data_IF_123914146011
#
_entry.id   IF_123914146011
#
_cell.length_a   1.000
_cell.length_b   1.000
_cell.length_c   1.000
_cell.angle_alpha   90.00
_cell.angle_beta   90.00
_cell.angle_gamma   90.00
#
_symmetry.space_group_name_H-M   'P 1'
#
loop_
_entity.id
_entity.type
_entity.pdbx_description
1 polymer ?
#
# COMPACT_ATOMS: atom_id res chain seq x y z
N UNK A 1 2.64 3.60 46.30
CA UNK A 1 2.62 3.00 45.13
C UNK A 1 3.66 3.04 44.66
N UNK A 2 4.42 1.78 44.42
CA UNK A 2 5.53 2.22 44.20
C UNK A 2 5.34 2.30 42.26
N UNK A 3 5.64 2.71 41.17
CA UNK A 3 5.80 2.27 39.51
C UNK A 3 6.66 1.85 39.48
N UNK A 4 6.29 0.47 39.01
CA UNK A 4 6.98 -0.25 38.11
C UNK A 4 7.31 0.21 36.71
N UNK A 5 8.97 0.26 36.51
CA UNK A 5 9.34 0.75 35.40
C UNK A 5 9.60 -0.44 34.75
N UNK A 6 9.07 -0.77 33.82
CA UNK A 6 9.36 -1.84 32.84
C UNK A 6 10.52 -1.07 31.91
N UNK A 7 11.93 -1.37 31.96
CA UNK A 7 12.64 -0.65 30.91
C UNK A 7 12.32 -1.94 29.83
N UNK A 8 12.52 -1.05 28.61
CA UNK A 8 11.80 -1.86 27.43
C UNK A 8 13.10 -2.92 26.80
N UNK A 9 11.97 -3.97 27.13
CA UNK A 9 13.20 -5.22 26.67
C UNK A 9 14.11 -5.32 25.12
N UNK A 10 15.46 -5.92 25.48
CA UNK A 10 15.93 -5.63 24.62
C UNK A 10 15.61 -6.23 23.86
N UNK A 11 15.60 -5.85 22.20
CA UNK A 11 14.72 -6.85 21.15
C UNK A 11 16.05 -7.57 20.87
N UNK A 12 15.32 -9.07 20.33
CA UNK A 12 16.23 -10.08 20.09
C UNK A 12 17.27 -9.37 18.46
N UNK A 13 18.44 -9.88 19.04
CA UNK A 13 19.26 -9.69 17.78
C UNK A 13 18.50 -10.87 16.62
N UNK A 14 18.36 -10.45 15.49
CA UNK A 14 18.02 -11.45 14.50
C UNK A 14 17.60 -10.83 12.95
N UNK A 15 17.45 -12.07 12.32
CA UNK A 15 17.00 -11.79 10.97
C UNK A 15 15.94 -11.25 10.12
N UNK A 16 15.32 -10.37 9.14
CA UNK A 16 14.04 -9.93 9.22
C UNK A 16 14.50 -9.93 7.41
N UNK A 17 13.31 -10.74 7.03
CA UNK A 17 13.31 -10.45 5.37
C UNK A 17 12.29 -9.12 5.11
N UNK A 18 13.61 -8.61 4.00
CA UNK A 18 12.39 -7.50 3.24
C UNK A 18 12.11 -8.39 1.97
N UNK A 19 11.29 -8.16 1.51
CA UNK A 19 10.88 -8.12 0.00
C UNK A 19 10.87 -7.54 -0.69
N UNK A 20 11.82 -7.51 -2.07
CA UNK A 20 12.22 -6.70 -3.25
C UNK A 20 12.58 -7.43 -4.29
N UNK A 21 11.98 -6.86 -5.86
CA UNK A 21 12.44 -7.29 -7.12
C UNK A 21 13.47 -7.15 -6.99
N UNK A 22 14.19 -5.75 -6.98
CA UNK A 22 15.17 -5.03 -7.21
C UNK A 22 15.58 -3.98 -6.49
N UNK A 23 17.17 -4.21 -5.98
CA UNK A 23 17.56 -2.91 -5.00
C UNK A 23 17.44 -1.38 -5.68
N UNK A 24 16.84 -1.01 -4.67
CA UNK A 24 16.39 0.39 -5.00
C UNK A 24 16.87 1.36 -3.73
N UNK A 25 16.57 3.11 -3.82
CA UNK A 25 16.74 4.10 -3.09
C UNK A 25 16.20 3.74 -1.50
N UNK A 26 14.90 3.46 -1.87
CA UNK A 26 14.18 2.55 -0.63
C UNK A 26 14.74 1.64 0.08
N UNK A 27 14.98 0.32 -0.17
CA UNK A 27 15.47 -0.33 -0.06
C UNK A 27 16.52 -0.39 0.84
N UNK A 28 17.56 0.60 0.24
CA UNK A 28 18.92 0.78 1.29
C UNK A 28 18.49 1.68 2.42
N UNK A 29 17.75 2.88 2.06
CA UNK A 29 17.05 3.60 3.74
C UNK A 29 16.52 2.45 4.74
N UNK A 30 15.68 1.68 3.90
CA UNK A 30 15.06 0.70 5.23
C UNK A 30 16.54 -0.29 5.71
N UNK A 31 17.21 -0.93 4.97
CA UNK A 31 18.33 -1.64 5.21
C UNK A 31 19.26 -1.20 6.50
N UNK A 32 19.40 0.38 6.27
CA UNK A 32 20.41 1.29 7.37
C UNK A 32 19.55 1.63 8.41
N UNK A 33 17.95 1.47 8.37
CA UNK A 33 17.64 1.77 9.20
C UNK A 33 17.17 0.83 10.39
N UNK A 34 16.95 -1.06 9.72
CA UNK A 34 17.06 -2.10 10.14
C UNK A 34 18.35 -2.43 10.95
N UNK A 35 19.57 -2.34 10.51
CA UNK A 35 20.95 -2.40 10.86
C UNK A 35 20.88 -1.25 11.79
N UNK A 36 20.73 -0.03 11.85
CA UNK A 36 21.08 0.97 13.42
C UNK A 36 19.93 0.31 14.13
N UNK A 37 19.02 -0.46 13.88
CA UNK A 37 18.14 -0.92 15.01
C UNK A 37 18.40 -2.49 15.26
N UNK A 38 19.61 -2.79 15.43
CA UNK A 38 20.63 -4.47 15.67
C UNK A 38 19.20 -4.92 14.41
N UNK A 39 18.87 -5.25 13.64
CA UNK A 39 18.34 -6.36 12.99
C UNK A 39 19.29 -5.96 11.40
N UNK A 40 19.65 -7.87 11.29
CA UNK A 40 19.99 -8.19 9.87
C UNK A 40 18.75 -7.76 8.76
N UNK A 41 19.17 -7.25 7.43
CA UNK A 41 18.00 -7.41 6.41
C UNK A 41 18.36 -8.01 5.58
N UNK A 42 17.45 -9.20 5.29
CA UNK A 42 17.39 -10.35 4.38
C UNK A 42 16.85 -9.96 3.41
N UNK A 43 17.37 -9.30 1.90
CA UNK A 43 16.69 -8.80 0.55
C UNK A 43 16.55 -10.23 -0.13
N UNK A 44 15.07 -10.33 -0.31
CA UNK A 44 14.39 -11.29 -1.17
C UNK A 44 14.03 -10.94 -2.11
N UNK A 45 13.91 -11.13 -3.27
CA UNK A 45 12.56 -11.32 -4.44
C UNK A 45 11.77 -12.51 -4.48
N UNK A 46 10.40 -12.16 -4.47
CA UNK A 46 9.49 -13.50 -4.09
C UNK A 46 9.77 -14.34 -5.18
N UNK A 47 10.44 -14.09 -6.64
CA UNK A 47 11.10 -14.67 -7.70
C UNK A 47 11.73 -15.96 -7.09
N UNK A 48 12.58 -16.03 -6.07
CA UNK A 48 12.96 -17.07 -5.37
C UNK A 48 12.27 -18.44 -4.40
N UNK A 49 11.61 -17.27 -3.85
CA UNK A 49 10.34 -18.13 -3.03
C UNK A 49 9.47 -19.18 -3.33
N UNK A 50 9.11 -20.02 -2.53
CA UNK A 50 7.88 -20.86 -2.89
C UNK A 50 7.56 -22.06 -1.99
N UNK A 51 6.88 -22.88 -2.13
CA UNK A 51 6.53 -23.50 -1.24
C UNK A 51 7.31 -25.45 -1.75
N UNK A 52 7.20 -26.07 -0.53
CA UNK A 52 8.06 -27.40 -0.86
C UNK A 52 7.15 -28.31 -0.27
N UNK A 53 6.73 -29.89 -0.49
CA UNK A 53 5.74 -30.19 -0.36
C UNK A 53 6.41 -32.10 -0.45
N UNK A 54 6.39 -32.91 0.51
CA UNK A 54 7.02 -34.20 0.40
C UNK A 54 6.71 -34.71 1.93
N UNK A 55 6.89 -36.17 1.49
CA UNK A 55 7.24 -36.97 3.38
C UNK A 55 7.37 -36.25 4.41
N UNK A 56 8.02 -35.28 4.60
CA UNK A 56 8.49 -34.29 5.72
C UNK A 56 7.40 -33.54 5.87
N UNK A 57 6.32 -33.49 5.26
CA UNK A 57 5.70 -32.22 5.33
C UNK A 57 5.39 -31.30 4.19
N UNK A 58 4.89 -29.99 4.25
CA UNK A 58 5.00 -28.94 3.75
C UNK A 58 6.03 -27.50 4.45
N UNK A 59 6.56 -27.09 3.91
CA UNK A 59 7.45 -26.19 4.44
C UNK A 59 7.30 -24.95 3.33
N UNK A 60 7.69 -23.76 3.62
CA UNK A 60 8.08 -22.11 3.02
C UNK A 60 9.53 -22.12 2.36
N UNK A 61 9.61 -22.41 1.29
CA UNK A 61 10.90 -21.93 0.26
C UNK A 61 11.54 -20.50 0.53
N UNK A 62 12.04 -19.77 1.54
CA UNK A 62 12.42 -18.26 1.44
C UNK A 62 14.26 -18.70 1.83
N UNK A 63 15.09 -18.68 0.78
CA UNK A 63 16.20 -18.69 0.19
C UNK A 63 16.82 -17.79 1.88
N UNK A 64 18.08 -18.13 2.12
CA UNK A 64 18.81 -17.72 3.80
C UNK A 64 18.10 -17.85 4.80
N UNK A 65 17.18 -18.44 4.66
CA UNK A 65 16.14 -18.50 6.21
C UNK A 65 16.50 -20.19 5.95
N UNK A 66 16.47 -21.19 5.24
CA UNK A 66 16.35 -22.61 5.24
C UNK A 66 15.35 -23.20 6.29
N UNK A 67 15.49 -23.80 7.29
CA UNK A 67 14.42 -23.83 7.97
C UNK A 67 14.10 -23.05 9.24
N UNK A 68 14.96 -22.18 9.45
CA UNK A 68 14.48 -20.69 10.52
C UNK A 68 13.49 -19.90 9.62
N UNK A 69 12.55 -19.07 10.57
CA UNK A 69 11.47 -18.12 9.94
C UNK A 69 12.20 -16.87 10.45
N UNK A 70 12.17 -15.97 9.50
CA UNK A 70 12.48 -14.28 10.02
C UNK A 70 11.69 -13.50 10.90
N UNK A 71 11.88 -13.01 11.64
CA UNK A 71 11.56 -12.28 12.64
C UNK A 71 10.84 -11.42 12.41
N UNK A 72 10.31 -11.11 11.48
CA UNK A 72 9.22 -10.55 10.75
C UNK A 72 9.44 -9.88 8.80
N UNK A 73 8.39 -9.92 8.02
CA UNK A 73 8.66 -9.65 6.85
C UNK A 73 8.33 -8.25 6.49
N UNK A 74 9.00 -7.37 5.84
CA UNK A 74 8.61 -5.94 5.00
C UNK A 74 8.09 -6.44 3.85
N UNK A 75 7.64 -5.94 3.70
CA UNK A 75 7.26 -6.22 2.19
C UNK A 75 7.40 -4.53 1.23
N UNK A 76 8.60 -4.35 0.92
CA UNK A 76 8.84 -3.39 -0.14
C UNK A 76 8.08 -2.59 -1.36
N UNK A 77 8.16 -3.97 -2.07
CA UNK A 77 7.33 -4.06 -3.48
C UNK A 77 6.31 -5.80 -3.77
N UNK A 78 5.31 -5.74 -4.41
CA UNK A 78 5.51 -6.70 -5.23
C UNK A 78 5.39 -6.46 -6.61
N UNK A 79 6.29 -7.16 -7.28
CA UNK A 79 6.51 -7.09 -8.70
C UNK A 79 5.29 -7.34 -9.50
N UNK A 80 4.92 -6.80 -10.54
CA UNK A 80 3.73 -7.27 -11.66
C UNK A 80 3.81 -8.58 -12.17
N UNK A 81 3.01 -9.47 -12.45
CA UNK A 81 2.95 -10.22 -13.09
C UNK A 81 1.80 -11.19 -13.70
N UNK A 82 1.77 -12.25 -14.42
CA UNK A 82 0.36 -12.99 -14.57
C UNK A 82 -0.13 -13.39 -13.18
N UNK A 83 -1.62 -13.73 -12.99
CA UNK A 83 -2.52 -13.91 -11.97
C UNK A 83 -1.97 -14.53 -10.95
N UNK A 84 -0.99 -16.08 -12.18
CA UNK A 84 -0.63 -17.20 -11.23
C UNK A 84 0.38 -16.35 -10.28
N UNK A 85 1.44 -15.87 -11.11
CA UNK A 85 2.65 -15.54 -10.23
C UNK A 85 2.05 -14.44 -8.78
N UNK A 86 1.14 -13.25 -9.22
CA UNK A 86 0.71 -12.41 -8.02
C UNK A 86 0.47 -13.52 -7.46
N UNK A 87 -0.48 -14.23 -7.47
CA UNK A 87 -1.52 -15.33 -6.43
C UNK A 87 -0.91 -16.08 -5.59
N UNK A 88 0.84 -16.38 -6.44
CA UNK A 88 2.11 -16.76 -5.32
C UNK A 88 2.53 -16.53 -4.39
N UNK A 89 2.81 -14.81 -5.07
CA UNK A 89 3.46 -14.31 -4.01
C UNK A 89 2.85 -13.52 -2.66
N UNK A 90 1.26 -13.47 -2.83
CA UNK A 90 0.58 -13.19 -1.82
C UNK A 90 0.39 -14.35 -0.70
N UNK A 91 -0.13 -15.56 -1.60
CA UNK A 91 0.34 -17.03 -1.01
C UNK A 91 1.39 -16.66 0.02
N UNK A 92 2.41 -16.77 -0.42
CA UNK A 92 3.94 -16.47 0.34
C UNK A 92 3.48 -15.78 1.71
N UNK A 93 2.73 -14.58 1.42
CA UNK A 93 2.85 -13.36 2.61
C UNK A 93 1.56 -13.97 3.55
N UNK A 94 0.74 -14.76 2.98
CA UNK A 94 -0.15 -15.59 3.74
C UNK A 94 0.15 -16.72 4.82
N UNK A 95 1.04 -17.22 3.98
CA UNK A 95 2.13 -18.32 4.79
C UNK A 95 2.61 -17.78 6.51
N UNK A 96 3.80 -17.02 5.97
CA UNK A 96 4.63 -16.47 6.46
C UNK A 96 3.81 -15.76 7.73
N UNK A 97 2.42 -15.19 7.68
CA UNK A 97 1.33 -14.79 8.80
C UNK A 97 1.21 -16.28 9.84
N UNK A 98 0.55 -17.02 8.80
CA UNK A 98 -0.45 -18.56 9.36
C UNK A 98 0.77 -19.20 10.39
N UNK A 99 2.34 -18.65 9.91
CA UNK A 99 3.28 -19.38 10.62
C UNK A 99 3.96 -18.18 12.00
N UNK A 100 3.38 -17.34 12.26
CA UNK A 100 3.16 -16.28 13.63
C UNK A 100 4.14 -15.55 12.77
N UNK A 101 4.84 -14.96 11.87
CA UNK A 101 5.77 -14.53 11.13
C UNK A 101 5.07 -13.05 11.00
N UNK A 102 5.10 -11.87 11.71
CA UNK A 102 4.65 -10.83 11.37
C UNK A 102 4.90 -9.80 9.87
N UNK A 103 3.57 -9.75 9.04
CA UNK A 103 4.01 -9.31 7.69
C UNK A 103 3.43 -7.55 7.89
N UNK A 104 4.67 -6.87 7.08
CA UNK A 104 4.30 -5.44 7.24
C UNK A 104 4.53 -5.07 5.62
N UNK A 105 3.34 -4.42 5.05
CA UNK A 105 1.98 -4.82 4.80
C UNK A 105 1.79 -5.78 5.18
N UNK A 106 0.56 -6.63 5.39
CA UNK A 106 0.05 -7.71 5.43
C UNK A 106 -0.63 -7.96 3.96
N UNK A 107 -0.72 -9.24 3.62
CA UNK A 107 -1.26 -9.32 1.97
C UNK A 107 -2.64 -9.37 1.86
N UNK A 108 -3.54 -9.32 2.81
CA UNK A 108 -4.56 -8.22 2.69
C UNK A 108 -4.88 -6.91 2.30
N UNK A 109 -3.66 -6.16 3.06
CA UNK A 109 -3.86 -5.15 2.97
C UNK A 109 -3.39 -4.61 1.47
N UNK A 110 -2.21 -5.48 0.81
CA UNK A 110 -1.59 -5.46 -0.04
C UNK A 110 -3.07 -5.70 -1.29
N UNK A 111 -3.82 -6.67 -1.06
CA UNK A 111 -4.87 -6.90 -1.79
C UNK A 111 -5.97 -5.67 -2.13
N UNK A 112 -5.98 -5.43 -0.82
CA UNK A 112 -6.91 -4.35 -0.78
C UNK A 112 -6.67 -2.74 -1.46
N UNK A 113 -5.10 -2.54 -1.41
CA UNK A 113 -4.98 -1.40 -2.04
C UNK A 113 -4.59 -1.40 -3.29
N UNK A 114 -3.91 -2.42 -3.56
CA UNK A 114 -3.85 -3.13 -5.30
C UNK A 114 -5.28 -3.22 -5.96
N UNK A 115 -6.06 -3.19 -5.91
CA UNK A 115 -7.89 -3.03 -6.06
C UNK A 115 -7.98 -1.73 -6.07
N UNK A 116 -8.40 -0.91 -6.57
CA UNK A 116 -9.24 0.37 -6.46
C UNK A 116 -10.22 0.07 -6.68
N UNK A 117 -11.30 -0.89 -6.60
CA UNK A 117 -12.68 -1.24 -6.90
C UNK A 117 -13.03 -1.51 -4.96
N UNK A 118 -11.96 -2.72 -4.60
CA UNK A 118 -12.11 -2.83 -3.07
C UNK A 118 -11.68 -1.69 -2.10
N UNK A 119 -10.74 -0.94 -2.16
CA UNK A 119 -10.13 0.20 -1.98
C UNK A 119 -11.29 1.42 -1.70
N UNK A 120 -12.04 1.35 -2.78
CA UNK A 120 -13.29 2.47 -2.61
C UNK A 120 -14.37 2.03 -2.07
N UNK A 121 -14.62 0.74 -2.35
CA UNK A 121 -15.92 0.01 -1.27
C UNK A 121 -15.61 0.20 0.16
N UNK A 122 -13.92 0.29 0.38
CA UNK A 122 -14.05 0.20 2.02
C UNK A 122 -13.99 1.60 2.32
N UNK A 123 -13.83 3.00 1.72
CA UNK A 123 -13.71 3.65 1.92
C UNK A 123 -15.19 4.51 2.00
N UNK A 124 -15.89 4.00 0.89
CA UNK A 124 -17.10 4.04 1.17
C UNK A 124 -17.76 3.76 2.21
N UNK A 125 -17.78 2.29 2.78
CA UNK A 125 -18.25 1.89 3.57
C UNK A 125 -18.02 2.64 5.35
N UNK A 126 -16.43 2.97 5.59
CA UNK A 126 -16.01 4.09 6.47
C UNK A 126 -17.02 5.16 6.37
N UNK A 127 -17.74 5.66 5.89
CA UNK A 127 -18.31 6.92 5.70
C UNK A 127 -17.21 7.99 4.87
N UNK A 128 -16.03 7.82 4.92
CA UNK A 128 -15.30 8.35 4.23
C UNK A 128 -15.67 8.78 2.87
N UNK A 129 -15.19 10.85 2.78
CA UNK A 129 -15.29 10.95 1.52
C UNK A 129 -14.15 10.40 0.31
N UNK A 130 -15.41 10.12 -0.97
CA UNK A 130 -14.48 9.79 -1.64
C UNK A 130 -15.03 9.97 -3.53
N UNK A 131 -14.64 10.23 -4.43
CA UNK A 131 -15.37 10.97 -5.77
C UNK A 131 -16.41 9.51 -5.63
N UNK A 132 -17.94 9.84 -6.41
CA UNK A 132 -18.80 8.71 -6.69
C UNK A 132 -18.05 7.77 -7.88
N UNK A 133 -18.27 6.35 -7.77
CA UNK A 133 -17.13 5.42 -8.00
C UNK A 133 -17.98 4.37 -8.51
N UNK A 134 -17.74 3.69 -9.86
CA UNK A 134 -18.48 2.04 -10.43
C UNK A 134 -17.60 1.32 -10.99
N UNK A 135 -17.72 0.22 -10.84
CA UNK A 135 -16.99 -0.96 -11.32
C UNK A 135 -17.81 -1.92 -11.57
N UNK A 136 -17.48 -2.26 -13.10
CA UNK A 136 -18.20 -2.88 -13.90
C UNK A 136 -17.34 -3.90 -15.29
N UNK A 137 -17.65 -4.99 -14.97
CA UNK A 137 -17.47 -5.87 -16.48
C UNK A 137 -18.11 -5.97 -17.65
N UNK A 138 -19.56 -5.48 -17.44
CA UNK A 138 -20.32 -5.53 -18.72
C UNK A 138 -20.26 -4.15 -19.52
N UNK A 139 -19.51 -3.90 -20.59
CA UNK A 139 -19.67 -2.77 -21.37
C UNK A 139 -21.00 -1.95 -21.57
N UNK A 140 -21.96 -2.46 -21.78
CA UNK A 140 -23.28 -2.13 -21.57
C UNK A 140 -23.71 -1.45 -19.89
N UNK A 141 -23.67 -1.70 -18.92
CA UNK A 141 -23.70 -1.35 -18.01
C UNK A 141 -22.48 -0.38 -17.56
N UNK A 142 -21.32 -0.20 -18.04
CA UNK A 142 -20.18 0.81 -18.01
C UNK A 142 -20.80 1.93 -19.26
N UNK A 143 -21.52 1.51 -20.39
CA UNK A 143 -21.71 2.70 -21.07
C UNK A 143 -23.12 3.47 -20.07
N UNK A 144 -24.25 2.31 -19.97
CA UNK A 144 -25.19 3.32 -19.18
C UNK A 144 -24.72 4.12 -18.26
N UNK A 145 -23.65 4.25 -17.40
CA UNK A 145 -23.12 4.54 -15.95
C UNK A 145 -22.81 5.64 -16.92
N UNK A 146 -21.64 6.07 -18.08
CA UNK A 146 -21.44 7.29 -19.34
C UNK A 146 -22.13 7.95 -19.34
N UNK A 147 -24.19 7.30 -19.87
CA UNK A 147 -25.00 7.83 -20.44
C UNK A 147 -25.48 8.67 -19.25
N UNK A 148 -25.57 7.98 -18.28
CA UNK A 148 -25.66 8.63 -17.24
C UNK A 148 -25.11 9.97 -15.88
N UNK A 149 -23.97 9.85 -15.74
CA UNK A 149 -23.14 10.51 -15.51
C UNK A 149 -21.74 11.29 -15.76
N UNK A 150 -21.61 10.86 -17.19
CA UNK A 150 -20.55 11.69 -17.93
C UNK A 150 -21.24 12.71 -18.77
N UNK A 151 -20.56 14.11 -18.74
CA UNK A 151 -20.38 15.20 -19.98
C UNK A 151 -18.94 15.88 -20.43
N UNK A 152 -19.03 17.01 -20.71
CA UNK A 152 -17.60 17.41 -21.40
C UNK A 152 -17.51 18.25 -19.78
N UNK A 153 -18.55 18.89 -18.69
CA UNK A 153 -18.21 19.69 -17.79
C UNK A 153 -18.13 18.90 -16.62
N UNK A 154 -18.63 17.43 -16.47
CA UNK A 154 -18.33 16.86 -15.71
C UNK A 154 -18.11 14.86 -15.94
N UNK A 155 -16.57 14.77 -16.98
CA UNK A 155 -16.31 13.59 -17.21
C UNK A 155 -16.21 12.53 -16.05
N UNK A 156 -15.84 11.45 -16.37
CA UNK A 156 -15.35 10.31 -15.35
C UNK A 156 -14.15 10.14 -16.04
N UNK A 157 -13.10 9.80 -15.06
CA UNK A 157 -11.68 9.36 -15.31
C UNK A 157 -11.97 8.14 -15.41
N UNK A 158 -11.41 7.27 -16.41
CA UNK A 158 -11.10 5.62 -16.35
C UNK A 158 -9.95 5.38 -15.81
N UNK A 159 -9.61 4.50 -15.24
CA UNK A 159 -8.75 3.91 -14.34
C UNK A 159 -8.45 2.23 -14.63
N UNK A 160 -7.24 1.83 -14.94
CA UNK A 160 -6.93 0.40 -14.97
C UNK A 160 -6.90 0.29 -13.02
N UNK A 161 -7.67 -1.11 -13.17
CA UNK A 161 -8.43 -1.55 -12.28
C UNK A 161 -6.72 -1.92 -10.95
N UNK A 162 -5.67 -2.83 -11.90
CA UNK A 162 -4.55 -2.89 -11.38
C UNK A 162 -3.55 -1.89 -11.98
N UNK A 163 -2.90 -0.80 -11.92
CA UNK A 163 -2.30 0.49 -12.25
C UNK A 163 -1.54 1.07 -11.24
N UNK A 164 -0.26 1.92 -11.41
CA UNK A 164 0.22 2.93 -10.64
C UNK A 164 0.87 3.46 -11.07
N UNK A 165 1.12 5.17 -10.39
CA UNK A 165 1.49 6.26 -11.20
C UNK A 165 0.98 7.11 -12.25
N UNK A 166 -0.42 6.71 -12.13
CA UNK A 166 -1.09 7.67 -13.56
C UNK A 166 -0.85 7.06 -14.71
N UNK A 167 -1.06 5.95 -14.96
CA UNK A 167 -0.50 5.43 -16.30
C UNK A 167 -1.83 4.83 -16.84
N UNK A 168 -2.44 4.49 -18.14
CA UNK A 168 -3.54 4.43 -18.48
C UNK A 168 -4.86 5.17 -18.06
N UNK A 169 -4.67 6.72 -17.59
CA UNK A 169 -5.69 7.41 -17.23
C UNK A 169 -6.39 8.12 -18.56
N UNK A 170 -7.84 7.70 -18.60
CA UNK A 170 -8.63 8.88 -19.51
C UNK A 170 -9.76 9.28 -18.89
N UNK A 171 -9.96 10.63 -19.44
CA UNK A 171 -11.01 11.27 -19.21
C UNK A 171 -12.04 10.46 -20.37
N UNK A 172 -13.95 10.54 -19.81
CA UNK A 172 -14.72 9.95 -20.62
C UNK A 172 -15.76 10.70 -20.16
N UNK A 173 -16.00 11.52 -21.55
CA UNK A 173 -16.92 12.72 -21.21
C UNK A 173 -18.28 11.92 -22.12
N UNK A 174 -18.19 11.26 -22.77
CA UNK A 174 -19.85 10.04 -23.80
C UNK A 174 -18.97 9.17 -23.68
N UNK A 175 -20.05 8.48 -24.44
CA UNK A 175 -19.86 6.77 -24.63
C UNK A 175 -19.18 6.29 -26.03
N UNK A 176 -19.05 7.36 -26.13
CA UNK A 176 -17.75 7.37 -27.93
C UNK A 176 -16.38 7.06 -27.35
N UNK A 177 -16.31 7.76 -26.18
CA UNK A 177 -14.87 7.99 -25.10
C UNK A 177 -14.28 6.47 -24.66
N UNK A 178 -15.66 5.68 -24.19
CA UNK A 178 -15.12 4.57 -23.74
C UNK A 178 -14.79 3.17 -24.16
N UNK A 179 -13.66 2.80 -24.21
CA UNK A 179 -12.76 1.96 -24.95
C UNK A 179 -13.66 0.57 -24.62
N UNK A 180 -13.02 -0.15 -25.72
CA UNK A 180 -13.52 -1.59 -26.25
C UNK A 180 -13.13 -2.31 -24.59
N UNK A 181 -13.81 -3.61 -24.00
CA UNK A 181 -13.44 -4.49 -23.11
C UNK A 181 -11.81 -4.63 -22.91
N UNK A 182 -11.28 -5.37 -23.58
CA UNK A 182 -9.77 -5.74 -23.55
C UNK A 182 -8.89 -4.72 -23.98
N UNK A 183 -9.28 -3.50 -23.89
CA UNK A 183 -8.66 -2.30 -23.51
C UNK A 183 -8.39 -1.57 -22.14
N UNK A 184 -8.85 -2.28 -21.38
CA UNK A 184 -9.30 -2.43 -19.98
C UNK A 184 -9.56 -3.37 -19.11
N UNK A 185 -8.78 -5.16 -19.72
CA UNK A 185 -8.31 -5.88 -19.12
C UNK A 185 -10.19 -6.74 -18.60
N UNK A 186 -10.99 -6.53 -19.23
CA UNK A 186 -12.15 -6.94 -19.25
C UNK A 186 -12.98 -5.78 -18.04
N UNK A 187 -12.75 -4.86 -17.42
CA UNK A 187 -13.00 -4.38 -15.95
C UNK A 187 -13.09 -2.74 -16.10
N UNK A 188 -13.78 -2.25 -16.32
CA UNK A 188 -14.30 -0.62 -16.19
C UNK A 188 -14.22 -0.33 -14.58
N UNK A 189 -13.05 0.37 -14.40
CA UNK A 189 -12.99 1.23 -13.17
C UNK A 189 -13.59 2.99 -13.66
N UNK A 190 -14.83 3.50 -13.12
CA UNK A 190 -15.06 4.72 -13.77
C UNK A 190 -15.32 5.77 -12.12
N UNK A 191 -14.77 6.88 -12.11
CA UNK A 191 -14.95 7.98 -10.87
C UNK A 191 -15.10 9.02 -11.57
N UNK A 192 -15.83 9.56 -10.62
CA UNK A 192 -16.10 10.83 -11.26
C UNK A 192 -14.73 12.04 -10.74
N UNK A 193 -14.21 12.60 -12.04
CA UNK A 193 -13.66 13.94 -12.02
C UNK A 193 -13.36 15.13 -11.18
N UNK A 194 -12.52 15.02 -9.94
CA UNK A 194 -12.65 16.51 -9.43
C UNK A 194 -11.14 17.07 -9.80
N UNK A 195 -11.94 18.12 -9.27
CA UNK A 195 -11.10 19.81 -9.94
C UNK A 195 -11.61 20.52 -9.23
N UNK A 196 -10.71 21.31 -8.36
CA UNK A 196 -10.38 22.75 -7.62
C UNK A 196 -11.31 23.73 -8.82
N UNK A 197 -11.08 23.58 -9.89
CA UNK A 197 -11.90 24.58 -10.65
C UNK A 197 -11.08 25.76 -10.96
N UNK A 198 -10.09 26.18 -10.32
CA UNK A 198 -9.02 26.86 -10.30
C UNK A 198 -8.09 26.70 -12.22
N UNK A 199 -8.12 25.81 -12.45
CA UNK A 199 -7.13 25.24 -13.53
C UNK A 199 -5.46 24.99 -12.82
N UNK A 200 -5.59 24.81 -11.65
CA UNK A 200 -4.38 24.18 -10.44
C UNK A 200 -4.36 22.61 -10.25
N UNK A 201 -3.53 21.80 -11.34
CA UNK A 201 -3.59 20.66 -10.81
C UNK A 201 -2.50 20.44 -10.07
N UNK A 202 -3.42 19.93 -8.67
CA UNK A 202 -2.82 19.67 -7.23
C UNK A 202 -3.47 18.81 -6.90
N UNK A 203 -2.59 17.56 -5.89
CA UNK A 203 -2.68 17.05 -4.58
C UNK A 203 -2.27 16.65 -3.43
N UNK A 204 -2.76 16.32 -2.66
CA UNK A 204 -2.00 15.78 -1.86
C UNK A 204 -1.54 14.59 -0.87
N UNK A 205 -0.35 14.23 -0.92
CA UNK A 205 0.22 12.53 -0.20
C UNK A 205 0.57 12.76 0.81
N UNK A 206 -0.35 12.15 1.63
CA UNK A 206 -0.16 12.41 3.50
C UNK A 206 0.64 10.63 3.38
N UNK A 207 1.36 11.07 4.29
CA UNK A 207 2.02 9.40 4.57
C UNK A 207 1.41 9.10 6.30
N UNK A 208 1.02 8.20 5.99
CA UNK A 208 0.42 7.79 7.39
C UNK A 208 1.60 5.92 7.81
N UNK A 209 2.24 6.11 9.12
CA UNK A 209 2.68 4.87 9.57
C UNK A 209 2.18 4.32 11.20
N UNK A 210 1.26 3.62 11.45
CA UNK A 210 0.99 3.14 12.77
C UNK A 210 0.12 4.01 13.57
N UNK A 211 -0.87 4.18 11.94
CA UNK A 211 -2.42 5.28 12.20
C UNK A 211 -2.23 6.00 12.71
N UNK A 212 -0.94 7.15 12.57
CA UNK A 212 -0.66 8.36 12.30
C UNK A 212 0.19 9.17 11.16
N UNK A 213 -0.36 10.36 11.00
CA UNK A 213 0.09 10.64 9.62
C UNK A 213 1.30 11.70 10.67
N UNK A 214 2.62 11.35 9.24
CA UNK A 214 3.79 11.31 9.89
C UNK A 214 4.48 12.70 9.03
N UNK A 215 4.10 12.89 7.74
CA UNK A 215 4.60 13.72 7.14
C UNK A 215 3.42 13.46 5.55
N UNK A 216 3.69 15.03 4.69
CA UNK A 216 2.64 14.96 3.72
C UNK A 216 3.80 16.07 2.80
N UNK A 217 3.38 15.70 1.79
CA UNK A 217 3.98 16.77 0.41
C UNK A 217 2.34 17.10 -0.36
N UNK A 218 2.49 18.33 -0.99
CA UNK A 218 1.69 18.53 -2.18
C UNK A 218 2.42 18.79 -3.53
N UNK A 219 1.48 17.63 -3.99
CA UNK A 219 1.92 17.63 -5.98
C UNK A 219 1.61 18.95 -6.61
N UNK A 220 2.01 19.52 -7.12
CA UNK A 220 1.56 20.49 -8.38
C UNK A 220 1.74 19.63 -10.34
N UNK A 221 0.43 19.04 -10.66
CA UNK A 221 1.02 18.32 -11.58
C UNK A 221 0.60 20.06 -13.31
N UNK A 222 1.68 19.17 -14.25
CA UNK A 222 1.42 20.34 -15.42
C UNK A 222 0.30 20.00 -16.08
N UNK A 223 -0.60 18.63 -15.54
CA UNK A 223 -1.95 18.31 -16.21
C UNK A 223 -2.79 18.00 -14.71
N UNK A 224 -3.48 17.63 -15.03
CA UNK A 224 -4.71 17.00 -14.56
C UNK A 224 -3.84 15.67 -13.93
N UNK A 225 -3.25 14.83 -13.96
CA UNK A 225 -2.35 14.13 -13.38
C UNK A 225 -1.37 14.75 -12.81
N UNK A 226 -1.27 14.35 -11.34
CA UNK A 226 -0.64 15.31 -10.39
C UNK A 226 0.61 13.67 -10.09
N UNK A 227 0.98 12.72 -10.50
CA UNK A 227 1.72 11.89 -10.25
C UNK A 227 3.20 12.23 -9.89
N UNK A 228 3.87 12.30 -9.41
CA UNK A 228 5.23 12.70 -8.95
C UNK A 228 6.13 11.78 -10.04
N UNK A 229 5.69 10.48 -10.72
CA UNK A 229 6.48 9.82 -11.41
C UNK A 229 6.04 10.45 -13.11
N UNK A 230 5.55 11.09 -12.98
CA UNK A 230 4.85 11.92 -14.43
C UNK A 230 5.58 13.51 -14.23
N UNK A 231 6.58 13.69 -13.13
CA UNK A 231 7.17 14.82 -13.83
C UNK A 231 6.41 16.03 -12.45
N UNK A 232 5.36 15.75 -11.61
CA UNK A 232 4.78 16.60 -10.87
C UNK A 232 6.01 17.70 -9.46
N UNK A 233 5.63 18.81 -9.70
CA UNK A 233 6.42 19.29 -8.71
C UNK A 233 6.00 18.67 -7.41
N UNK A 234 6.94 18.96 -6.10
CA UNK A 234 6.59 18.29 -4.83
C UNK A 234 7.24 19.00 -3.74
N UNK A 235 6.54 19.77 -2.68
CA UNK A 235 6.86 20.56 -2.02
C UNK A 235 6.25 20.09 -0.54
N UNK A 236 7.08 20.75 0.62
CA UNK A 236 6.52 20.55 1.91
C UNK A 236 5.30 20.85 2.43
N UNK A 237 4.38 20.09 2.87
CA UNK A 237 3.34 20.49 3.15
C UNK A 237 2.79 19.80 4.89
N UNK A 238 2.31 20.65 5.52
CA UNK A 238 1.79 20.44 6.79
C UNK A 238 0.12 20.11 7.22
N UNK A 239 0.14 18.93 7.18
CA UNK A 239 -1.64 19.13 7.07
C UNK A 239 -2.25 19.45 8.47
N UNK A 240 -3.83 20.01 7.64
CA UNK A 240 -3.93 20.22 9.49
C UNK A 240 -4.68 19.78 9.95
N UNK A 241 -6.19 19.74 10.84
CA UNK A 241 -6.23 18.65 11.60
C UNK A 241 -7.33 17.86 10.79
N UNK A 242 -7.86 18.10 9.96
CA UNK A 242 -8.74 17.58 8.97
C UNK A 242 -8.51 16.35 8.08
N UNK A 243 -7.37 17.03 7.27
CA UNK A 243 -6.33 16.16 6.86
C UNK A 243 -6.20 15.27 7.33
N UNK A 244 -4.91 14.96 8.28
CA UNK A 244 -4.78 14.51 9.27
C UNK A 244 -5.52 13.41 9.59
N UNK A 245 -6.66 13.45 9.72
CA UNK A 245 -7.88 12.60 10.40
C UNK A 245 -8.55 11.89 9.48
N UNK A 246 -8.10 12.58 7.94
CA UNK A 246 -9.16 11.90 6.84
C UNK A 246 -8.12 10.70 6.39
N UNK A 247 -6.70 11.02 6.01
CA UNK A 247 -5.82 10.25 5.97
C UNK A 247 -5.52 9.06 6.89
N UNK A 248 -5.53 9.30 7.94
CA UNK A 248 -5.38 8.11 9.52
C UNK A 248 -6.49 7.63 9.25
N UNK A 249 -7.83 7.92 9.06
CA UNK A 249 -8.99 6.97 8.95
C UNK A 249 -9.14 6.25 7.68
N UNK A 250 -8.41 6.59 6.42
CA UNK A 250 -8.38 5.84 5.40
C UNK A 250 -7.42 4.83 5.60
N UNK A 251 -6.30 5.02 5.70
CA UNK A 251 -5.64 4.07 6.00
C UNK A 251 -5.64 2.87 7.39
N UNK A 252 -6.99 3.27 8.05
CA UNK A 252 -7.74 2.53 9.04
C UNK A 252 -8.62 1.57 8.50
N UNK A 253 -9.64 2.10 7.53
CA UNK A 253 -10.20 1.47 6.70
C UNK A 253 -9.65 0.36 5.65
N UNK A 254 -8.74 0.84 5.38
CA UNK A 254 -7.65 -0.67 4.43
C UNK A 254 -7.31 -1.89 5.49
N UNK A 255 -7.24 -1.36 6.98
CA UNK A 255 -5.87 -1.58 7.38
C UNK A 255 -4.56 -1.92 7.39
N UNK A 256 -4.54 -0.73 7.13
CA UNK A 256 -2.88 -0.31 6.96
C UNK A 256 -2.00 0.07 7.64
N UNK A 257 -0.83 -0.84 8.00
CA UNK A 257 0.09 -0.58 9.12
C UNK A 257 0.93 0.55 8.42
N UNK A 258 1.54 0.88 7.26
CA UNK A 258 1.52 2.27 6.76
C UNK A 258 0.92 2.29 5.55
N UNK A 259 0.75 3.35 5.09
CA UNK A 259 0.26 4.23 3.44
C UNK A 259 0.48 5.24 2.91
N UNK A 260 0.62 5.56 1.86
CA UNK A 260 0.55 7.24 0.89
C UNK A 260 -1.28 7.11 0.61
N UNK A 261 -1.81 8.19 1.87
CA UNK A 261 -2.99 8.82 1.39
C UNK A 261 -3.46 10.00 -0.15
N UNK A 262 -3.54 9.86 -0.75
CA UNK A 262 -3.62 10.62 -2.24
C UNK A 262 -5.03 11.04 -1.54
N UNK A 263 -4.77 12.77 -1.41
CA UNK A 263 -6.16 13.55 -1.23
C UNK A 263 -6.12 14.58 -1.87
N UNK A 264 -7.37 15.03 -2.46
CA UNK A 264 -7.85 16.07 -3.66
C UNK A 264 -8.81 17.17 -2.58
N UNK A 265 -9.11 18.15 -3.15
CA UNK A 265 -10.07 19.12 -2.86
C UNK A 265 -10.92 19.03 -4.00
N UNK A 266 -12.37 19.71 -3.67
CA UNK A 266 -13.32 19.72 -5.12
C UNK A 266 -13.68 21.29 -4.69
N UNK A 267 -14.20 21.49 -5.82
CA UNK A 267 -14.43 23.07 -6.23
C UNK A 267 -15.14 23.83 -4.91
N UNK A 268 -15.81 23.36 -4.13
CA UNK A 268 -16.07 23.53 -2.70
C UNK A 268 -15.03 23.73 -1.78
N UNK A 269 -14.35 23.03 -1.77
CA UNK A 269 -13.04 23.11 -1.00
C UNK A 269 -12.97 21.84 -0.06
N UNK A 270 -13.93 21.03 -0.70
CA UNK A 270 -14.46 19.83 0.31
C UNK A 270 -12.88 18.78 0.00
N UNK A 271 -12.23 18.10 1.11
CA UNK A 271 -11.22 16.59 1.14
C UNK A 271 -12.15 15.73 0.56
N UNK A 272 -11.49 15.04 -0.90
CA UNK A 272 -11.71 13.92 -0.78
C UNK A 272 -10.70 12.54 -1.04
N UNK A 273 -10.83 11.50 -0.67
CA UNK A 273 -9.87 10.58 -0.87
C UNK A 273 -9.75 9.73 -2.12
N UNK A 274 -8.44 10.08 -2.60
CA UNK A 274 -8.93 9.39 -4.02
C UNK A 274 -7.97 8.04 -4.25
N UNK A 275 -6.93 7.63 -3.05
CA UNK A 275 -6.30 6.43 -3.59
C UNK A 275 -5.84 5.97 -2.06
N UNK A 276 -5.57 5.15 -2.00
CA UNK A 276 -4.67 4.06 -0.95
C UNK A 276 -3.79 3.54 -1.11
N UNK A 277 -2.21 3.80 -1.23
CA UNK A 277 -1.43 2.95 -1.77
C UNK A 277 -0.29 2.35 -0.25
N UNK A 278 -0.54 1.37 -0.42
CA UNK A 278 0.00 0.30 0.88
C UNK A 278 1.28 0.29 0.76
N UNK A 279 2.01 0.05 -0.69
CA UNK A 279 3.36 0.50 -0.68
C UNK A 279 4.04 1.17 -1.35
N UNK A 280 3.98 3.15 -1.20
CA UNK A 280 3.97 4.28 -1.19
C UNK A 280 5.72 4.37 -1.40
N UNK A 281 6.04 5.13 -2.66
CA UNK A 281 7.26 5.06 -2.53
C UNK A 281 7.31 6.87 -1.82
N UNK A 282 8.15 6.91 -0.97
CA UNK A 282 8.69 8.28 -0.75
C UNK A 282 9.80 9.15 -0.55
N UNK A 283 10.89 8.39 -1.93
CA UNK A 283 11.83 9.32 -2.14
C UNK A 283 11.72 10.85 -2.34
N UNK A 284 10.37 11.23 -3.17
CA UNK A 284 10.30 12.73 -3.21
C UNK A 284 9.52 13.40 -1.68
N UNK A 285 9.12 12.63 -1.13
CA UNK A 285 8.22 13.56 0.42
C UNK A 285 9.96 13.24 1.06
N UNK A 286 10.75 12.59 0.97
CA UNK A 286 11.98 12.56 1.88
C UNK A 286 12.71 13.34 1.77
N UNK A 287 12.52 14.47 0.21
CA UNK A 287 12.91 15.35 0.09
C UNK A 287 12.34 17.09 0.72
N UNK A 288 11.19 16.43 0.68
CA UNK A 288 10.75 17.35 1.32
C UNK A 288 10.41 17.88 3.03
N UNK A 289 10.51 16.75 3.46
CA UNK A 289 10.08 16.62 4.64
C UNK A 289 11.26 16.63 5.71
N UNK A 290 11.80 16.84 7.23
CA UNK A 290 12.19 16.59 7.82
C UNK A 290 12.38 14.91 8.76
N UNK A 291 10.88 14.83 8.53
CA UNK A 291 10.89 13.51 9.16
C UNK A 291 11.48 12.10 8.48
N UNK A 292 12.34 11.80 9.11
CA UNK A 292 13.17 10.36 8.39
C UNK A 292 12.44 9.21 8.31
N UNK A 293 11.47 9.43 7.53
CA UNK A 293 10.54 7.90 7.04
C UNK A 293 11.21 6.50 7.25
N UNK A 294 11.60 6.27 6.68
CA UNK A 294 12.66 5.08 7.21
C UNK A 294 12.74 4.36 8.54
N UNK A 295 13.35 5.24 9.35
CA UNK A 295 13.21 4.84 10.61
C UNK A 295 12.08 4.84 11.68
N UNK A 296 11.04 5.63 10.87
CA UNK A 296 9.62 5.83 11.94
C UNK A 296 9.28 4.31 11.08
N UNK A 297 9.03 3.93 10.16
CA UNK A 297 8.57 2.40 9.19
C UNK A 297 9.63 1.70 10.06
N UNK A 298 10.74 1.67 10.37
CA UNK A 298 11.39 0.14 10.81
C UNK A 298 10.86 0.73 12.54
N UNK A 299 11.02 1.28 12.91
CA UNK A 299 10.25 1.59 14.51
C UNK A 299 8.59 0.97 14.32
N UNK A 300 8.13 1.38 13.51
CA UNK A 300 6.63 0.73 13.80
C UNK A 300 6.59 -0.85 13.44
N UNK A 301 7.36 -1.17 12.20
CA UNK A 301 7.23 -2.71 12.27
C UNK A 301 8.11 -3.31 13.17
N UNK A 302 8.97 -3.15 13.98
CA UNK A 302 9.58 -3.77 15.02
C UNK A 302 9.03 -3.55 16.06
N UNK A 303 7.82 -2.62 16.61
CA UNK A 303 6.74 -2.99 17.29
C UNK A 303 5.95 -4.10 17.25
N UNK A 304 5.27 -3.91 16.36
CA UNK A 304 4.63 -5.28 15.57
C UNK A 304 5.44 -6.90 15.76
N UNK A 305 7.14 -6.73 15.59
CA UNK A 305 7.78 -7.79 15.90
C UNK A 305 7.28 -7.76 17.67
N UNK A 306 7.62 -7.44 18.28
CA UNK A 306 7.41 -7.44 19.51
C UNK A 306 6.34 -8.08 20.19
N UNK A 307 5.11 -7.42 19.94
CA UNK A 307 3.55 -7.37 19.95
C UNK A 307 2.88 -8.56 19.24
N UNK A 308 3.86 -9.59 18.62
CA UNK A 308 3.77 -11.09 17.59
C UNK A 308 3.75 -12.17 19.02
N UNK A 309 2.77 -12.74 19.23
CA UNK A 309 2.57 -14.06 20.00
C UNK A 309 3.78 -14.78 19.83
N UNK A 310 4.28 -15.19 21.09
CA UNK A 310 5.75 -15.94 21.29
C UNK A 310 6.07 -17.34 20.70
N UNK A 311 5.07 -17.78 19.68
CA UNK A 311 4.82 -19.18 19.14
C UNK A 311 5.73 -19.81 18.57
N UNK A 312 7.27 -19.15 18.55
CA UNK A 312 8.22 -19.87 17.98
C UNK A 312 8.64 -20.94 18.30
N UNK A 313 8.73 -21.37 19.34
CA UNK A 313 9.53 -22.50 20.12
C UNK A 313 8.93 -23.80 20.16
N UNK A 314 7.75 -24.08 19.63
CA UNK A 314 6.74 -25.64 19.92
C UNK A 314 6.25 -26.63 18.92
N UNK A 315 6.98 -26.00 17.97
CA UNK A 315 6.89 -27.12 16.96
C UNK A 315 7.74 -28.29 16.37
N UNK A 316 9.63 -27.81 17.17
CA UNK A 316 10.04 -28.66 16.67
C UNK A 316 10.61 -29.66 17.81
N UNK A 317 9.57 -29.70 19.11
CA UNK A 317 9.82 -30.90 19.99
C UNK A 317 8.73 -31.79 19.76
N UNK A 318 7.62 -31.67 19.70
CA UNK A 318 6.97 -32.58 19.47
C UNK A 318 6.92 -34.16 18.54
N UNK A 319 7.81 -34.19 17.46
CA UNK A 319 7.95 -35.07 16.55
C UNK A 319 8.91 -36.43 16.72
N UNK A 320 9.65 -35.91 17.84
CA UNK A 320 10.82 -37.07 18.07
C UNK A 320 10.55 -38.18 18.80
N UNK A 321 9.02 -38.61 19.68
CA UNK A 321 9.01 -39.80 20.20
C UNK A 321 7.18 -40.31 19.73
N UNK A 322 7.40 -41.20 18.76
CA UNK A 322 6.24 -42.18 17.96
C UNK A 322 6.59 -43.16 17.36
#
# INVERSE_FOLDING_TARGET
>A
MKRCSTAPSAMPAGRSVVFIDRPDWHSRQLGAALVKSGIQPVFLSFRNCGFAGGAGGSRLHLPSFQEELPLGAFVRSIAAGSFEQVTLRLGILHALRELGVPVYNDARVIERCVDKSTTSFLLHRAGLPTPPTWTLESEAAARAVVRAEASAARPLVLKPLFGSQGRGLALIENEAALPPPDAVSGVYYLQHFVSEGSGRWRDWRVFVVGGRAIAAMLRHGVSWKTNAAQGAACEAFEPDGQMRALAEAAAEAVGAGFAGVDIIRDASGRLLVLEVNSNPAWSALQRVTRTRISEVLVADFLSRIAEAPATRACNAATRAGG
#
